data_IF_947314738954
#
_entry.id   IF_947314738954
#
_cell.length_a   1.000
_cell.length_b   1.000
_cell.length_c   1.000
_cell.angle_alpha   90.00
_cell.angle_beta   90.00
_cell.angle_gamma   90.00
#
_symmetry.space_group_name_H-M   'P 1'
#
loop_
_entity.id
_entity.type
_entity.pdbx_description
1 polymer ?
#
# COMPACT_ATOMS: atom_id res chain seq x y z
N UNK A 1 8.93 16.86 8.90
CA UNK A 1 10.43 16.83 9.17
C UNK A 1 11.08 15.46 8.52
N UNK A 2 10.83 14.72 8.17
CA UNK A 2 11.36 12.96 7.64
C UNK A 2 11.45 13.15 6.51
N UNK A 3 10.30 13.72 5.64
CA UNK A 3 11.01 13.88 4.13
C UNK A 3 11.98 14.96 3.98
N UNK A 4 11.91 15.93 4.83
CA UNK A 4 13.36 16.71 4.53
C UNK A 4 14.51 16.37 4.48
N UNK A 5 14.42 15.12 5.52
CA UNK A 5 15.64 14.35 5.68
C UNK A 5 15.58 13.66 4.59
N UNK A 6 15.01 13.24 3.81
CA UNK A 6 15.04 11.98 2.76
C UNK A 6 15.31 12.94 1.52
N UNK A 7 15.17 14.18 1.30
CA UNK A 7 15.37 15.34 0.68
C UNK A 7 16.80 15.40 0.73
N UNK A 8 17.34 15.94 2.22
CA UNK A 8 18.48 16.00 2.24
C UNK A 8 19.45 14.77 1.96
N UNK A 9 19.21 13.55 1.89
CA UNK A 9 20.23 12.69 1.33
C UNK A 9 20.40 12.38 0.28
N UNK A 10 18.98 12.30 -0.43
CA UNK A 10 19.17 12.51 -1.78
C UNK A 10 20.13 14.01 -2.87
N UNK A 11 19.47 14.73 -1.86
CA UNK A 11 20.99 15.97 -2.44
C UNK A 11 22.21 15.57 -1.94
N UNK A 12 22.41 15.17 -1.12
CA UNK A 12 24.06 14.53 -0.57
C UNK A 12 24.58 13.35 -1.52
N UNK A 13 23.15 12.68 -2.05
CA UNK A 13 24.00 11.29 -2.93
C UNK A 13 23.98 12.59 -4.35
N UNK A 14 23.14 13.25 -4.95
CA UNK A 14 23.33 13.97 -6.39
C UNK A 14 25.01 14.89 -5.90
N UNK A 15 25.08 15.17 -5.07
CA UNK A 15 26.27 15.97 -4.87
C UNK A 15 27.96 15.01 -5.03
N UNK A 16 28.26 13.89 -4.06
CA UNK A 16 28.60 12.50 -4.70
C UNK A 16 28.70 11.80 -5.60
N UNK A 17 27.77 12.01 -6.27
CA UNK A 17 28.01 11.18 -7.81
C UNK A 17 28.00 12.17 -8.94
N UNK A 18 28.99 11.62 -9.54
CA UNK A 18 28.99 12.58 -11.15
C UNK A 18 28.91 11.76 -12.16
N UNK A 19 29.16 12.28 -13.26
CA UNK A 19 28.35 12.06 -14.87
C UNK A 19 27.13 10.91 -14.87
N UNK A 20 27.16 10.21 -15.39
CA UNK A 20 26.16 9.00 -15.69
C UNK A 20 25.14 9.17 -14.91
N UNK A 21 25.79 8.52 -13.60
CA UNK A 21 25.67 8.43 -11.93
C UNK A 21 24.47 9.27 -11.48
N UNK A 22 25.21 10.55 -11.37
CA UNK A 22 24.17 11.82 -11.54
C UNK A 22 23.18 12.43 -12.32
N UNK A 23 23.20 12.02 -13.48
CA UNK A 23 22.42 12.04 -14.34
C UNK A 23 20.97 11.23 -14.37
N UNK A 24 21.18 9.53 -13.66
CA UNK A 24 20.07 8.72 -13.51
C UNK A 24 19.70 8.84 -12.56
N UNK A 25 20.24 9.36 -10.87
CA UNK A 25 19.64 10.41 -10.06
C UNK A 25 18.58 11.26 -10.04
N UNK A 26 18.90 12.19 -10.92
CA UNK A 26 18.14 13.37 -11.51
C UNK A 26 16.87 12.98 -12.59
N UNK A 27 17.12 11.68 -13.16
CA UNK A 27 16.17 11.21 -14.28
C UNK A 27 14.40 10.51 -12.66
N UNK A 28 15.13 10.09 -11.78
CA UNK A 28 14.58 9.48 -11.27
C UNK A 28 13.89 10.49 -9.89
N UNK A 29 14.39 11.48 -9.35
CA UNK A 29 13.25 12.90 -9.28
C UNK A 29 12.90 13.50 -9.91
N UNK A 30 13.04 13.75 -11.32
CA UNK A 30 12.76 14.24 -12.44
C UNK A 30 10.78 13.45 -12.33
N UNK A 31 11.30 12.08 -12.44
CA UNK A 31 10.15 11.36 -12.96
C UNK A 31 9.35 11.39 -11.70
N UNK A 32 9.87 11.04 -10.19
CA UNK A 32 9.00 11.06 -9.17
C UNK A 32 8.38 12.29 -8.68
N UNK A 33 8.55 13.66 -9.68
CA UNK A 33 8.25 14.85 -9.02
C UNK A 33 7.05 15.03 -10.20
N UNK A 34 7.20 14.83 -11.49
CA UNK A 34 6.98 15.29 -12.30
C UNK A 34 5.47 13.98 -13.04
N UNK A 35 4.22 14.38 -13.10
CA UNK A 35 3.48 13.21 -13.27
C UNK A 35 2.66 12.49 -12.43
N UNK A 36 2.31 11.17 -12.51
CA UNK A 36 1.63 10.36 -11.51
C UNK A 36 2.40 9.68 -11.05
N UNK A 37 3.91 9.20 -11.14
CA UNK A 37 4.73 8.88 -10.40
C UNK A 37 5.23 9.27 -9.40
N UNK A 38 5.11 8.61 -8.05
CA UNK A 38 5.79 9.13 -6.86
C UNK A 38 7.61 9.19 -6.44
N UNK A 39 7.60 10.02 -5.57
CA UNK A 39 9.27 9.89 -5.14
C UNK A 39 9.30 8.34 -3.24
N UNK A 40 8.11 7.95 -3.97
CA UNK A 40 8.72 6.67 -2.81
C UNK A 40 9.58 5.71 -3.08
N UNK A 41 9.69 5.26 -4.71
CA UNK A 41 10.60 4.64 -4.62
C UNK A 41 11.93 5.18 -4.52
N UNK A 42 12.24 6.39 -4.71
CA UNK A 42 13.52 6.73 -4.21
C UNK A 42 13.68 6.80 -2.48
N UNK A 43 12.35 7.18 -2.19
CA UNK A 43 13.16 7.53 -0.85
C UNK A 43 13.16 6.18 0.09
N UNK A 44 12.57 5.21 -0.59
CA UNK A 44 12.41 3.89 -0.56
C UNK A 44 13.76 3.35 -0.40
N UNK A 45 14.46 3.37 -1.57
CA UNK A 45 16.08 2.91 -1.65
C UNK A 45 16.63 3.80 -1.02
N UNK A 46 16.79 5.22 -0.92
CA UNK A 46 17.82 5.71 0.16
C UNK A 46 17.26 5.22 1.57
N UNK A 47 16.16 4.76 2.19
CA UNK A 47 16.41 4.34 3.69
C UNK A 47 16.56 3.37 3.51
N UNK A 48 16.15 1.97 2.49
CA UNK A 48 17.03 1.10 2.37
C UNK A 48 18.85 0.88 2.87
N UNK A 49 19.39 2.05 1.78
CA UNK A 49 20.75 1.92 2.01
C UNK A 49 21.18 2.61 3.72
N UNK A 50 20.39 3.53 4.06
CA UNK A 50 20.32 3.79 5.75
C UNK A 50 20.26 3.09 6.57
N UNK A 51 19.42 2.14 6.10
CA UNK A 51 19.04 0.55 7.09
C UNK A 51 20.17 -0.25 7.11
N UNK A 52 21.02 -0.62 5.85
CA UNK A 52 22.05 -1.20 5.68
C UNK A 52 23.33 -0.19 6.37
N UNK A 53 23.72 0.44 5.94
CA UNK A 53 24.64 1.38 6.97
C UNK A 53 24.44 1.45 8.47
N UNK A 54 22.88 1.50 8.89
CA UNK A 54 23.00 1.43 10.39
C UNK A 54 23.13 0.01 10.75
N UNK A 55 23.11 -1.29 10.10
CA UNK A 55 23.29 -2.62 10.38
C UNK A 55 24.75 -3.27 10.07
N UNK A 56 26.45 -1.71 10.02
CA UNK A 56 27.17 -2.33 9.63
C UNK A 56 27.75 -2.32 8.28
N UNK A 57 26.87 -2.36 7.01
CA UNK A 57 27.45 -2.63 5.91
C UNK A 57 28.06 -0.85 5.40
N UNK A 58 28.65 -1.55 4.25
CA UNK A 58 29.12 -0.64 3.27
C UNK A 58 28.24 -0.79 2.51
N UNK A 59 27.73 0.77 1.65
CA UNK A 59 26.72 0.24 0.88
C UNK A 59 27.09 0.89 -0.48
N UNK A 60 27.21 0.42 -1.39
CA UNK A 60 27.35 0.77 -3.07
C UNK A 60 26.18 1.05 -4.04
N UNK A 61 25.50 1.69 -4.74
CA UNK A 61 24.28 1.95 -5.05
C UNK A 61 24.49 1.70 -6.95
N UNK A 62 24.66 0.33 -7.16
CA UNK A 62 24.94 0.10 -8.39
C UNK A 62 24.14 -0.18 -8.90
N UNK A 63 22.71 0.26 -8.57
CA UNK A 63 21.86 0.88 -10.59
C UNK A 63 22.36 1.97 -10.51
N UNK A 64 22.45 3.01 -9.89
CA UNK A 64 23.03 4.42 -10.42
C UNK A 64 24.27 4.24 -10.85
N UNK A 65 25.56 3.83 -10.02
CA UNK A 65 26.63 3.91 -10.55
C UNK A 65 26.66 3.32 -11.70
N UNK A 66 26.93 1.81 -11.71
CA UNK A 66 27.19 1.06 -13.17
C UNK A 66 25.98 0.63 -13.80
N UNK A 67 24.50 1.05 -13.45
CA UNK A 67 23.16 0.69 -14.29
C UNK A 67 22.85 -0.74 -14.24
N UNK A 68 23.49 -1.26 -13.11
CA UNK A 68 22.84 -2.20 -12.52
C UNK A 68 21.30 -2.74 -12.93
N UNK A 69 20.97 -4.12 -12.50
CA UNK A 69 19.49 -4.19 -12.73
C UNK A 69 19.34 -4.29 -11.27
N UNK A 70 19.75 -4.60 -10.18
CA UNK A 70 19.80 -4.69 -8.57
C UNK A 70 20.14 -2.88 -8.16
N UNK A 71 19.51 -2.53 -6.98
CA UNK A 71 19.53 -1.15 -6.81
C UNK A 71 21.09 -1.22 -6.26
N UNK A 72 20.96 -2.06 -4.92
CA UNK A 72 22.48 -2.02 -3.90
C UNK A 72 23.05 -2.94 -4.03
N UNK A 73 24.54 -3.28 -3.84
CA UNK A 73 25.11 -4.05 -3.29
C UNK A 73 25.81 -3.52 -1.78
N UNK A 74 25.43 -4.42 -0.49
CA UNK A 74 25.71 -4.46 0.40
C UNK A 74 27.07 -5.49 1.25
N UNK A 75 27.80 -5.11 1.62
CA UNK A 75 28.71 -6.08 2.01
C UNK A 75 29.36 -5.28 3.75
N UNK A 76 29.35 -6.47 4.13
CA UNK A 76 30.24 -6.66 5.72
C UNK A 76 30.91 -7.83 6.05
N UNK A 77 31.81 -8.19 6.48
CA UNK A 77 32.64 -9.08 7.03
C UNK A 77 32.92 -9.76 6.14
N UNK A 78 33.73 -9.62 4.68
CA UNK A 78 33.76 -10.29 3.50
C UNK A 78 32.62 -10.82 3.05
N UNK A 79 31.27 -10.78 3.43
CA UNK A 79 30.11 -11.07 2.48
C UNK A 79 29.64 -9.82 1.89
N UNK A 80 28.76 -10.41 1.15
CA UNK A 80 28.22 -9.20 0.28
C UNK A 80 26.75 -9.93 -0.34
N UNK A 81 25.49 -8.54 -0.51
CA UNK A 81 24.24 -9.05 -0.95
C UNK A 81 23.88 -8.11 -2.15
N UNK A 82 23.58 -8.41 -3.12
CA UNK A 82 22.32 -7.33 -4.04
C UNK A 82 20.86 -7.09 -3.47
N UNK A 83 20.49 -6.01 -3.31
CA UNK A 83 19.27 -5.21 -2.76
C UNK A 83 18.38 -4.95 -3.90
N UNK A 84 17.28 -5.29 -4.15
CA UNK A 84 16.24 -4.69 -4.99
C UNK A 84 15.17 -4.21 -4.01
N UNK A 85 14.91 -3.03 -4.21
CA UNK A 85 14.09 -2.21 -3.55
C UNK A 85 13.20 -2.18 -4.73
N UNK A 86 11.98 -2.53 -4.55
CA UNK A 86 10.43 -2.75 -4.76
C UNK A 86 9.67 -2.02 -4.30
N UNK A 87 8.98 -1.20 -4.94
CA UNK A 87 7.36 -0.59 -4.40
C UNK A 87 6.12 -1.38 -5.36
N UNK A 88 5.43 -1.20 -4.16
CA UNK A 88 3.87 -2.50 -4.78
C UNK A 88 2.73 -1.48 -4.43
N UNK A 89 1.78 -1.37 -5.15
CA UNK A 89 0.40 -0.59 -4.96
C UNK A 89 -0.30 -1.54 -3.91
N UNK A 90 -1.33 -1.61 -3.04
CA UNK A 90 -1.80 -2.53 -2.40
C UNK A 90 -2.90 -2.50 -3.36
N UNK A 91 -3.70 -1.15 -4.01
CA UNK A 91 -4.71 -1.44 -5.09
C UNK A 91 -3.95 -1.83 -5.71
N UNK A 92 -3.13 -3.36 -6.15
CA UNK A 92 -2.81 -4.16 -7.04
C UNK A 92 -3.70 -5.27 -6.69
N UNK A 93 -4.12 -5.46 -5.25
CA UNK A 93 -4.69 -6.60 -4.85
C UNK A 93 -5.76 -6.30 -3.99
N UNK A 94 -6.20 -5.14 -4.19
CA UNK A 94 -7.95 -4.49 -3.98
C UNK A 94 -9.05 -5.22 -5.44
N UNK A 95 -9.99 -5.20 -4.53
CA UNK A 95 -11.20 -5.59 -6.14
C UNK A 95 -11.80 -4.55 -5.92
N UNK A 96 -11.52 -3.70 -5.20
CA UNK A 96 -12.45 -2.16 -5.44
C UNK A 96 -11.22 -0.73 -4.77
N UNK A 97 -11.01 -0.64 -5.94
CA UNK A 97 -10.07 0.75 -5.92
C UNK A 97 -10.26 1.77 -4.95
N UNK A 98 -9.68 2.26 -4.35
CA UNK A 98 -9.67 3.24 -3.32
C UNK A 98 -9.88 4.73 -4.62
N UNK A 99 -8.96 4.73 -5.42
CA UNK A 99 -8.72 5.96 -6.73
C UNK A 99 -9.97 5.96 -7.15
N UNK A 100 -10.57 4.69 -7.52
CA UNK A 100 -11.97 4.67 -7.84
C UNK A 100 -13.03 5.55 -7.64
N UNK A 101 -13.38 4.61 -5.94
CA UNK A 101 -14.40 4.93 -4.93
C UNK A 101 -14.32 6.61 -4.89
N UNK A 102 -12.91 7.21 -4.74
CA UNK A 102 -13.01 8.46 -4.30
C UNK A 102 -13.30 9.61 -5.96
N UNK A 103 -12.77 8.94 -7.14
CA UNK A 103 -13.33 9.80 -8.40
C UNK A 103 -14.64 9.33 -8.36
N UNK A 104 -15.53 8.61 -7.68
CA UNK A 104 -16.91 8.50 -7.73
C UNK A 104 -17.68 9.35 -6.79
N UNK A 105 -16.98 9.64 -5.76
CA UNK A 105 -17.86 10.12 -4.69
C UNK A 105 -17.56 11.44 -4.55
N UNK A 106 -16.36 12.17 -5.86
CA UNK A 106 -16.35 13.84 -6.28
C UNK A 106 -17.31 14.14 -7.22
N UNK A 107 -17.60 13.13 -8.20
CA UNK A 107 -18.71 13.20 -9.12
C UNK A 107 -20.24 13.08 -8.29
N UNK A 108 -20.09 12.40 -7.55
CA UNK A 108 -21.53 12.15 -6.54
C UNK A 108 -22.21 13.31 -5.15
N UNK A 109 -20.87 13.62 -5.29
CA UNK A 109 -21.43 15.09 -4.24
C UNK A 109 -22.13 15.86 -4.34
N UNK A 110 -22.11 16.51 -5.52
CA UNK A 110 -23.59 17.54 -5.91
C UNK A 110 -24.62 17.25 -5.87
N UNK A 111 -24.68 15.89 -6.83
CA UNK A 111 -26.46 15.25 -6.98
C UNK A 111 -26.61 14.68 -5.39
N UNK A 112 -25.83 14.28 -4.52
CA UNK A 112 -26.24 13.78 -3.07
C UNK A 112 -26.54 14.91 -1.94
N UNK A 113 -25.71 16.14 -2.55
CA UNK A 113 -26.43 17.19 -1.76
C UNK A 113 -28.06 17.81 -2.39
N UNK A 114 -28.37 17.90 -3.79
CA UNK A 114 -29.11 17.85 -4.38
C UNK A 114 -30.27 17.43 -3.66
N UNK A 115 -30.17 16.03 -4.14
CA UNK A 115 -31.02 15.16 -3.64
C UNK A 115 -31.30 14.92 -2.01
N UNK A 116 -30.29 14.92 -1.07
CA UNK A 116 -30.69 15.26 0.35
C UNK A 116 -31.74 16.28 0.75
N UNK A 117 -31.17 17.56 -0.08
CA UNK A 117 -32.15 18.60 0.30
C UNK A 117 -33.51 18.88 0.36
N UNK A 118 -33.93 17.91 -0.71
CA UNK A 118 -34.88 17.97 -1.76
C UNK A 118 -35.48 15.95 -0.63
N UNK A 119 -34.93 15.70 -0.14
CA UNK A 119 -35.24 14.59 0.68
C UNK A 119 -34.65 14.61 2.05
N UNK A 120 -35.48 15.26 3.05
CA UNK A 120 -34.53 14.98 4.18
C UNK A 120 -34.97 13.90 5.13
N UNK A 121 -33.71 13.49 5.55
CA UNK A 121 -33.37 11.94 6.33
C UNK A 121 -32.05 11.05 6.63
N UNK A 122 -32.21 9.99 7.15
CA UNK A 122 -30.62 9.12 7.46
C UNK A 122 -30.48 8.05 6.54
N UNK A 123 -29.98 8.17 5.78
CA UNK A 123 -29.78 7.32 4.67
C UNK A 123 -28.24 6.31 4.29
N UNK A 124 -28.54 4.93 4.29
CA UNK A 124 -27.40 4.40 4.29
C UNK A 124 -27.68 3.14 2.63
N UNK A 125 -26.84 4.06 1.76
CA UNK A 125 -26.57 2.75 0.72
C UNK A 125 -25.23 2.09 0.71
N UNK A 126 -26.42 0.80 0.75
CA UNK A 126 -25.16 -0.92 0.90
C UNK A 126 -25.14 -0.57 -0.71
N UNK A 127 -23.87 -1.18 -0.86
CA UNK A 127 -23.02 -1.61 -2.70
C UNK A 127 -22.65 -2.70 -2.35
N UNK A 128 -23.14 -4.04 -2.75
CA UNK A 128 -22.15 -4.86 -2.93
C UNK A 128 -21.86 -5.35 -4.85
N UNK A 129 -20.29 -5.69 -4.89
CA UNK A 129 -20.03 -5.60 -6.37
C UNK A 129 -19.20 -6.85 -6.21
N UNK A 130 -19.60 -8.15 -6.90
CA UNK A 130 -19.32 -9.49 -6.31
C UNK A 130 -18.24 -9.98 -7.02
N UNK A 131 -17.60 -9.52 -8.15
CA UNK A 131 -16.69 -9.67 -9.01
C UNK A 131 -15.37 -8.89 -8.49
N UNK A 132 -15.95 -7.83 -7.91
CA UNK A 132 -14.92 -6.65 -7.57
C UNK A 132 -14.89 -5.74 -9.11
N UNK A 133 -14.41 -4.27 -9.12
CA UNK A 133 -14.59 -3.41 -9.95
C UNK A 133 -15.66 -3.32 -10.69
N UNK A 134 -16.50 -1.86 -11.12
CA UNK A 134 -17.56 -1.90 -11.61
C UNK A 134 -16.95 -0.72 -12.62
N UNK A 135 -17.49 -0.38 -14.04
CA UNK A 135 -17.53 0.74 -14.24
C UNK A 135 -17.52 2.48 -13.88
N UNK A 136 -17.40 2.91 -12.98
CA UNK A 136 -17.80 3.76 -12.70
C UNK A 136 -18.88 4.61 -12.64
N UNK A 137 -18.33 5.03 -14.36
CA UNK A 137 -19.69 6.15 -14.95
C UNK A 137 -20.89 5.25 -14.86
N UNK A 138 -21.35 3.77 -15.10
CA UNK A 138 -22.23 2.90 -15.36
C UNK A 138 -22.64 3.41 -13.51
N UNK A 139 -22.27 2.73 -12.88
CA UNK A 139 -22.46 2.74 -11.15
C UNK A 139 -22.82 4.26 -11.00
N UNK A 140 -22.49 5.49 -11.10
CA UNK A 140 -22.88 6.48 -10.85
C UNK A 140 -24.37 6.54 -11.43
N UNK A 141 -24.42 6.52 -12.57
CA UNK A 141 -25.88 6.87 -13.47
C UNK A 141 -27.17 5.64 -12.97
N UNK A 142 -26.33 4.36 -12.21
CA UNK A 142 -27.19 3.58 -11.48
C UNK A 142 -28.11 4.02 -9.96
N UNK A 143 -27.02 4.75 -9.28
CA UNK A 143 -27.68 5.25 -8.22
C UNK A 143 -28.38 6.39 -8.59
N UNK A 144 -28.09 7.42 -9.35
CA UNK A 144 -28.58 8.53 -9.53
C UNK A 144 -30.26 8.20 -10.19
N UNK A 145 -30.29 6.78 -10.79
CA UNK A 145 -31.73 6.69 -11.54
C UNK A 145 -32.79 5.78 -10.18
N UNK A 146 -31.61 4.82 -9.57
CA UNK A 146 -32.39 4.49 -8.24
C UNK A 146 -32.63 5.06 -7.53
N UNK A 147 -32.06 6.59 -7.21
CA UNK A 147 -32.53 7.30 -6.32
C UNK A 147 -33.77 8.22 -7.06
N UNK A 148 -33.76 8.84 -7.91
CA UNK A 148 -34.56 9.45 -8.83
C UNK A 148 -35.77 8.70 -9.45
N UNK A 149 -35.74 7.31 -8.70
CA UNK A 149 -37.15 6.23 -9.14
C UNK A 149 -37.29 6.07 -7.61
N UNK A 150 -36.68 6.86 -6.89
CA UNK A 150 -37.44 6.66 -4.92
C UNK A 150 -37.35 4.81 -5.23
N UNK A 151 -36.16 3.93 -5.66
CA UNK A 151 -36.02 2.66 -5.39
C UNK A 151 -35.44 2.39 -4.27
N UNK A 152 -35.94 1.25 -3.27
CA UNK A 152 -35.21 0.87 -2.20
C UNK A 152 -34.22 -0.27 -2.29
N UNK A 153 -33.87 -0.78 -3.89
CA UNK A 153 -33.66 -1.99 -3.98
C UNK A 153 -32.79 -2.08 -5.24
N UNK A 154 -31.87 -2.27 -5.89
CA UNK A 154 -31.57 -2.58 -7.71
C UNK A 154 -30.23 -3.48 -7.49
N UNK A 155 -30.53 -4.74 -7.89
CA UNK A 155 -29.88 -5.55 -8.33
C UNK A 155 -29.56 -6.55 -9.92
N UNK A 156 -28.44 -6.37 -9.77
CA UNK A 156 -27.73 -7.36 -11.17
C UNK A 156 -26.58 -8.38 -10.76
N UNK A 157 -26.35 -9.12 -11.27
CA UNK A 157 -24.90 -9.75 -11.47
C UNK A 157 -24.39 -9.47 -11.03
N UNK A 158 -23.76 -8.29 -11.48
CA UNK A 158 -22.21 -7.19 -11.13
C UNK A 158 -22.87 -6.34 -9.80
N UNK A 159 -24.07 -6.22 -9.61
CA UNK A 159 -24.00 -4.96 -8.47
C UNK A 159 -25.63 -5.12 -8.06
N UNK A 160 -24.94 -5.17 -6.49
CA UNK A 160 -26.48 -5.31 -5.35
C UNK A 160 -26.19 -3.95 -4.82
N UNK A 161 -27.52 -3.53 -4.69
CA UNK A 161 -27.78 -2.01 -4.50
C UNK A 161 -29.35 -1.74 -3.20
N UNK A 162 -28.69 -1.53 -1.50
CA UNK A 162 -29.68 -1.72 -1.23
C UNK A 162 -30.10 0.02 0.14
N UNK A 163 -31.01 0.68 -0.15
CA UNK A 163 -31.20 2.11 0.46
C UNK A 163 -31.84 1.46 1.84
N UNK A 164 -31.04 1.95 2.64
CA UNK A 164 -31.88 1.44 4.04
C UNK A 164 -31.69 2.39 4.89
N UNK A 165 -32.76 2.80 6.13
CA UNK A 165 -32.63 4.07 7.09
C UNK A 165 -31.33 3.66 7.75
N UNK A 166 -30.45 4.72 7.80
CA UNK A 166 -29.55 4.87 8.63
C UNK A 166 -29.87 4.50 10.32
N UNK A 167 -29.11 3.47 10.49
CA UNK A 167 -30.20 3.26 12.17
C UNK A 167 -28.59 2.72 12.70
N UNK A 168 -27.57 4.01 13.67
CA UNK A 168 -26.65 3.73 14.10
C UNK A 168 -27.50 3.27 15.44
N UNK A 169 -27.06 2.19 15.85
CA UNK A 169 -27.49 1.47 17.28
C UNK A 169 -26.13 2.42 18.22
N UNK A 170 -27.03 2.57 19.23
CA UNK A 170 -26.33 3.41 20.29
C UNK A 170 -25.70 4.97 20.32
N UNK A 171 -25.74 5.57 19.12
CA UNK A 171 -25.51 6.52 18.69
C UNK A 171 -26.33 7.86 18.58
N UNK A 172 -26.19 8.71 19.37
CA UNK A 172 -26.66 10.03 18.96
C UNK A 172 -25.25 10.66 18.91
N UNK A 173 -24.85 10.18 17.74
CA UNK A 173 -23.20 10.71 17.16
C UNK A 173 -22.64 12.42 17.37
N UNK A 174 -22.80 12.53 18.46
CA UNK A 174 -22.47 14.27 17.88
C UNK A 174 -20.90 13.93 17.18
N UNK A 175 -20.79 14.34 15.70
CA UNK A 175 -19.49 14.70 15.60
C UNK A 175 -19.41 13.53 14.30
N UNK A 176 -18.76 13.78 12.98
CA UNK A 176 -18.49 12.90 11.98
C UNK A 176 -17.23 12.30 12.16
N UNK A 177 -16.47 12.24 13.50
CA UNK A 177 -15.40 10.91 14.11
C UNK A 177 -15.95 10.21 14.52
N UNK A 178 -17.07 10.24 15.33
CA UNK A 178 -17.98 9.04 15.98
C UNK A 178 -18.78 8.43 15.10
N UNK A 179 -19.04 8.93 13.81
CA UNK A 179 -20.14 8.39 13.04
C UNK A 179 -19.13 7.16 11.92
N UNK A 180 -17.87 7.77 11.84
CA UNK A 180 -16.92 7.33 10.86
C UNK A 180 -16.32 5.77 11.42
N UNK A 181 -16.39 5.92 12.63
CA UNK A 181 -15.59 4.79 13.79
C UNK A 181 -16.67 3.76 13.88
N UNK A 182 -17.96 4.15 13.91
CA UNK A 182 -19.02 3.58 13.89
C UNK A 182 -19.26 2.53 12.45
N UNK A 183 -19.29 3.27 11.79
CA UNK A 183 -19.46 2.68 10.29
C UNK A 183 -18.28 1.80 9.77
N UNK A 184 -16.87 2.04 10.33
CA UNK A 184 -15.63 0.66 10.07
C UNK A 184 -16.14 -0.46 11.31
N UNK A 185 -16.74 -0.17 12.40
CA UNK A 185 -16.68 -1.57 13.06
C UNK A 185 -17.81 -2.14 12.17
N UNK A 186 -19.05 -2.10 11.83
CA UNK A 186 -20.05 -2.66 10.97
C UNK A 186 -19.55 -2.86 9.72
N UNK A 187 -19.03 -2.03 8.73
CA UNK A 187 -18.98 -2.49 7.63
C UNK A 187 -17.18 -3.17 7.31
N UNK A 188 -16.19 -2.88 8.16
CA UNK A 188 -14.99 -3.64 8.26
C UNK A 188 -13.86 -3.10 7.12
N UNK A 189 -13.03 -3.51 7.49
CA UNK A 189 -11.68 -2.78 6.99
C UNK A 189 -11.85 -2.41 5.43
N UNK A 190 -12.36 -3.60 4.63
CA UNK A 190 -12.51 -3.61 3.20
C UNK A 190 -13.42 -2.86 2.32
N UNK A 191 -14.47 -2.32 3.41
CA UNK A 191 -15.52 -1.24 2.88
C UNK A 191 -15.12 -0.23 2.29
N UNK A 192 -15.65 0.53 1.37
CA UNK A 192 -15.22 2.02 1.20
C UNK A 192 -16.46 2.68 2.04
N UNK A 193 -16.66 3.50 2.51
CA UNK A 193 -17.56 4.53 3.00
C UNK A 193 -17.35 5.84 2.90
N UNK A 194 -18.51 6.53 2.10
CA UNK A 194 -18.50 7.68 2.34
C UNK A 194 -19.75 8.63 2.99
N UNK A 195 -19.32 9.99 3.60
CA UNK A 195 -20.70 10.55 3.85
C UNK A 195 -21.07 12.06 3.93
N UNK A 196 -22.11 12.16 3.21
CA UNK A 196 -23.19 13.39 2.40
C UNK A 196 -23.76 13.77 4.15
N UNK A 197 -23.49 14.89 4.25
CA UNK A 197 -24.50 15.62 5.30
C UNK A 197 -24.66 17.18 4.93
N UNK A 198 -25.82 17.54 4.88
CA UNK A 198 -26.30 18.74 5.34
C UNK A 198 -26.56 19.26 6.53
N UNK A 199 -25.77 19.95 7.36
CA UNK A 199 -25.55 20.65 8.25
C UNK A 199 -27.30 21.54 8.67
N UNK A 200 -27.81 22.19 7.78
CA UNK A 200 -29.27 22.67 8.07
C UNK A 200 -30.21 22.68 8.21
N UNK A 201 -30.34 20.67 7.44
CA UNK A 201 -31.56 19.88 8.15
C UNK A 201 -31.02 19.22 9.10
N UNK A 202 -29.98 18.80 9.32
CA UNK A 202 -29.11 17.73 9.98
C UNK A 202 -29.18 16.69 9.57
N UNK A 203 -29.31 16.31 7.58
CA UNK A 203 -29.94 14.80 6.92
C UNK A 203 -28.01 14.22 6.94
N UNK A 204 -27.96 12.88 6.35
CA UNK A 204 -27.11 12.31 6.58
C UNK A 204 -27.20 10.90 5.23
N UNK A 205 -26.31 10.94 4.32
CA UNK A 205 -25.89 10.21 3.53
C UNK A 205 -24.98 9.11 3.63
N UNK A 206 -24.99 7.82 3.74
CA UNK A 206 -24.24 7.05 3.55
C UNK A 206 -24.03 6.26 2.84
N UNK A 207 -22.73 5.70 2.21
CA UNK A 207 -22.25 5.35 1.06
C UNK A 207 -21.40 4.39 1.61
N UNK A 208 -21.91 2.36 1.33
CA UNK A 208 -21.15 1.85 1.84
C UNK A 208 -20.90 1.01 1.17
N UNK A 209 -19.70 0.70 0.39
CA UNK A 209 -19.43 0.02 -0.90
C UNK A 209 -18.29 -1.35 -0.31
N UNK A 210 -18.31 -2.59 -0.75
CA UNK A 210 -16.99 -3.45 -0.83
C UNK A 210 -17.67 -4.34 -2.12
N UNK A 211 -16.27 -5.36 -2.22
CA UNK A 211 -16.17 -6.17 -2.93
C UNK A 211 -17.04 -7.61 -2.64
N UNK A 212 -17.53 -8.42 -3.09
CA UNK A 212 -17.73 -10.00 -3.15
C UNK A 212 -17.01 -10.68 -2.30
N UNK A 213 -15.72 -10.22 -3.22
CA UNK A 213 -14.49 -11.02 -2.98
C UNK A 213 -13.33 -10.71 -1.71
N UNK A 214 -12.91 -11.03 -1.33
CA UNK A 214 -11.52 -10.50 -0.33
C UNK A 214 -10.26 -9.82 -1.09
N UNK A 215 -9.55 -8.65 -0.48
CA UNK A 215 -8.84 -8.32 -0.97
C UNK A 215 -7.46 -9.17 -0.69
N UNK A 216 -6.22 -9.19 -1.68
CA UNK A 216 -5.34 -10.21 -2.27
C UNK A 216 -4.09 -9.21 -2.01
N UNK A 217 -4.08 -8.20 -0.65
CA UNK A 217 -2.67 -7.98 -1.24
C UNK A 217 -1.62 -8.30 -0.91
N UNK A 218 -1.32 -9.26 -0.27
CA UNK A 218 -0.57 -10.23 0.19
C UNK A 218 0.20 -10.62 -1.09
N UNK A 219 -0.89 -11.57 -1.74
CA UNK A 219 -0.86 -11.52 -3.32
C UNK A 219 0.03 -11.05 -4.07
N UNK A 220 -0.36 -10.08 -4.39
CA UNK A 220 -0.06 -8.73 -5.03
C UNK A 220 1.81 -8.73 -4.91
N UNK A 221 1.88 -8.59 -3.30
CA UNK A 221 3.41 -8.10 -2.89
C UNK A 221 4.01 -9.66 -3.87
N UNK A 222 3.73 -11.08 -3.17
CA UNK A 222 4.17 -12.29 -3.90
C UNK A 222 4.64 -11.90 -5.35
N UNK A 223 3.72 -11.28 -6.01
CA UNK A 223 3.90 -11.87 -7.55
C UNK A 223 4.80 -10.65 -8.13
N UNK A 224 4.89 -9.27 -7.57
CA UNK A 224 5.45 -8.42 -7.51
C UNK A 224 7.44 -8.79 -6.75
N UNK A 225 7.52 -9.40 -6.12
CA UNK A 225 8.50 -10.24 -5.33
C UNK A 225 8.81 -11.14 -6.63
N UNK A 226 8.26 -12.43 -7.27
CA UNK A 226 8.99 -13.28 -8.26
C UNK A 226 8.97 -12.48 -9.46
N UNK A 227 8.62 -11.45 -10.00
CA UNK A 227 9.02 -10.60 -10.67
C UNK A 227 10.38 -9.56 -10.82
N UNK A 228 10.66 -8.89 -9.52
CA UNK A 228 11.53 -8.31 -8.78
C UNK A 228 12.77 -9.48 -8.99
N UNK A 229 12.12 -10.88 -8.21
CA UNK A 229 13.86 -11.69 -8.23
C UNK A 229 14.07 -12.46 -9.38
N UNK A 230 13.43 -12.53 -10.48
CA UNK A 230 13.80 -13.01 -11.96
C UNK A 230 14.24 -11.89 -12.76
N UNK A 231 13.77 -10.53 -13.13
CA UNK A 231 14.11 -9.65 -13.78
C UNK A 231 15.14 -8.94 -13.20
N UNK A 232 15.59 -8.17 -11.54
CA UNK A 232 16.51 -7.52 -11.23
C UNK A 232 17.79 -8.35 -10.68
N UNK A 233 17.74 -9.60 -9.77
CA UNK A 233 18.78 -10.12 -9.45
C UNK A 233 19.92 -10.56 -10.38
N UNK A 234 20.78 -10.61 -10.21
CA UNK A 234 22.11 -11.00 -11.48
C UNK A 234 22.30 -12.85 -10.99
N UNK A 235 22.02 -13.21 -9.50
CA UNK A 235 22.61 -14.41 -8.94
C UNK A 235 24.18 -14.77 -8.51
N UNK A 236 24.95 -13.50 -8.91
CA UNK A 236 26.20 -13.48 -8.65
C UNK A 236 26.17 -13.56 -7.09
N UNK A 237 25.55 -12.80 -6.45
CA UNK A 237 25.63 -12.83 -4.72
C UNK A 237 24.23 -13.19 -3.97
N UNK A 238 23.89 -13.92 -2.94
CA UNK A 238 22.91 -13.41 -2.44
C UNK A 238 21.79 -12.64 -2.57
N UNK A 239 20.57 -12.36 -2.91
CA UNK A 239 19.40 -11.70 -3.03
C UNK A 239 18.98 -11.31 -2.15
N UNK A 240 18.43 -9.84 -1.51
CA UNK A 240 17.78 -9.17 -0.84
C UNK A 240 16.33 -8.40 -1.27
N UNK A 241 15.30 -8.96 -1.34
CA UNK A 241 14.37 -7.97 -1.75
C UNK A 241 13.68 -7.12 -0.77
N UNK A 242 14.08 -5.89 -1.25
CA UNK A 242 13.35 -5.18 -0.05
C UNK A 242 12.11 -4.13 -0.78
N UNK A 243 10.63 -4.55 -0.44
CA UNK A 243 9.26 -4.25 -0.43
C UNK A 243 9.34 -3.23 0.17
N UNK A 244 8.56 -2.19 -0.31
CA UNK A 244 7.49 -1.61 -0.15
C UNK A 244 5.97 -0.80 -0.59
N UNK A 245 5.36 -1.46 0.35
CA UNK A 245 3.84 -1.65 0.35
C UNK A 245 3.18 -0.54 0.53
N UNK A 246 2.71 0.15 -1.04
CA UNK A 246 1.96 1.69 -1.06
C UNK A 246 0.64 1.66 -0.75
N UNK A 247 -0.04 2.73 -0.90
CA UNK A 247 -1.16 2.82 -0.54
C UNK A 247 -2.17 1.82 1.06
N UNK A 248 -1.60 1.67 1.65
CA UNK A 248 -2.19 1.33 3.19
C UNK A 248 -1.93 2.02 3.97
N UNK A 249 -3.30 2.48 4.51
CA UNK A 249 -3.20 3.29 6.01
C UNK A 249 -2.69 2.07 7.26
N UNK A 250 -2.88 3.05 8.08
CA UNK A 250 -2.04 2.41 9.55
C UNK A 250 -2.93 1.39 9.85
N UNK A 251 -4.05 1.10 9.60
CA UNK A 251 -5.01 0.20 10.23
C UNK A 251 -4.67 -1.33 9.13
N UNK A 252 -5.10 -1.18 7.85
CA UNK A 252 -4.64 -2.19 7.09
C UNK A 252 -3.31 -2.60 6.89
N UNK A 253 -2.50 -2.10 7.34
CA UNK A 253 -0.48 -2.15 7.44
C UNK A 253 -0.54 -3.44 8.83
N UNK A 254 -1.15 -2.39 10.08
CA UNK A 254 -1.06 -3.48 11.51
C UNK A 254 -2.06 -4.66 10.84
N UNK A 255 -3.26 -4.96 10.56
CA UNK A 255 -4.03 -6.04 10.15
C UNK A 255 -3.40 -6.90 9.41
N UNK A 256 -2.57 -6.52 8.27
CA UNK A 256 -1.78 -7.89 7.40
C UNK A 256 -0.50 -7.98 8.14
N UNK A 257 -0.12 -7.46 9.39
CA UNK A 257 1.24 -7.59 10.24
C UNK A 257 0.49 -8.40 11.05
N UNK A 258 -0.48 -8.44 11.57
CA UNK A 258 -1.32 -8.99 12.79
C UNK A 258 -1.84 -9.96 12.63
N UNK A 259 -2.25 -10.10 11.19
CA UNK A 259 -2.91 -11.40 10.36
C UNK A 259 -2.04 -12.43 9.97
N UNK A 260 -0.47 -12.02 9.98
CA UNK A 260 0.61 -13.00 9.71
C UNK A 260 0.34 -13.20 8.31
N UNK A 261 -0.75 -12.92 7.21
CA UNK A 261 -1.01 -12.87 5.97
C UNK A 261 0.12 -13.08 4.67
N UNK A 262 1.27 -11.13 5.15
CA UNK A 262 1.98 -10.85 4.43
C UNK A 262 3.13 -12.36 5.36
N UNK A 263 3.30 -12.64 5.71
CA UNK A 263 4.35 -13.50 6.30
C UNK A 263 4.62 -14.95 5.56
N UNK A 264 2.86 -15.24 5.94
CA UNK A 264 2.79 -16.58 5.58
C UNK A 264 3.01 -16.43 3.57
N UNK A 265 2.75 -16.04 3.05
CA UNK A 265 2.59 -15.41 1.34
C UNK A 265 4.50 -15.53 1.30
N UNK A 266 5.22 -14.30 2.17
CA UNK A 266 6.43 -14.45 2.06
C UNK A 266 7.01 -15.59 2.01
N UNK A 267 6.72 -16.45 3.47
CA UNK A 267 7.17 -17.45 3.53
C UNK A 267 7.51 -18.97 2.43
N UNK A 268 5.70 -18.72 1.59
CA UNK A 268 5.76 -19.85 0.60
C UNK A 268 6.25 -19.07 -0.42
N UNK A 269 6.56 -17.75 -1.12
CA UNK A 269 7.46 -17.36 -1.68
C UNK A 269 8.80 -17.86 -1.78
N UNK A 270 9.22 -17.96 -1.17
CA UNK A 270 10.70 -18.37 -0.74
C UNK A 270 10.96 -19.73 -0.93
N UNK A 271 10.09 -20.36 -0.87
CA UNK A 271 10.14 -22.35 -1.50
C UNK A 271 9.86 -22.14 -3.16
N UNK A 272 9.54 -21.14 -3.30
CA UNK A 272 9.60 -21.55 -4.76
C UNK A 272 10.93 -21.24 -5.93
N UNK A 273 11.00 -21.92 -7.02
CA UNK A 273 12.36 -21.66 -7.92
C UNK A 273 12.25 -20.02 -8.26
N UNK A 274 11.12 -19.15 -8.55
CA UNK A 274 11.50 -17.83 -8.77
C UNK A 274 12.65 -17.32 -7.42
N UNK A 275 12.69 -17.61 -6.20
CA UNK A 275 13.39 -17.09 -4.90
C UNK A 275 14.72 -17.84 -4.84
N UNK A 276 15.26 -19.00 -5.64
CA UNK A 276 16.60 -19.57 -5.43
C UNK A 276 17.51 -18.50 -5.48
N UNK A 277 17.76 -17.35 -5.85
CA UNK A 277 18.63 -16.22 -5.42
C UNK A 277 18.46 -15.50 -4.08
N UNK A 278 17.08 -15.77 -3.51
CA UNK A 278 16.48 -14.52 -2.75
C UNK A 278 16.84 -15.35 -0.97
N UNK A 279 17.88 -14.34 -0.30
CA UNK A 279 18.21 -15.08 0.78
C UNK A 279 17.66 -14.45 1.74
N UNK A 280 17.02 -13.18 1.89
CA UNK A 280 15.62 -12.58 2.23
C UNK A 280 14.68 -11.79 1.85
N UNK A 281 13.59 -11.74 2.54
CA UNK A 281 12.83 -10.32 1.65
C UNK A 281 12.37 -9.75 3.10
N UNK A 282 12.63 -8.24 2.83
CA UNK A 282 12.15 -7.13 3.99
C UNK A 282 10.90 -6.71 3.66
N UNK A 283 9.84 -6.27 4.17
CA UNK A 283 8.69 -5.34 4.21
C UNK A 283 8.22 -4.16 4.77
N UNK A 284 8.40 -3.47 4.04
CA UNK A 284 7.90 -1.51 4.60
C UNK A 284 7.02 -0.92 4.06
N UNK A 285 6.06 -0.40 4.91
CA UNK A 285 4.95 1.16 4.30
C UNK A 285 5.42 2.04 4.79
N UNK A 286 4.31 3.13 4.41
CA UNK A 286 4.72 4.51 4.82
C UNK A 286 4.71 4.46 6.44
N UNK A 287 4.34 3.93 7.26
CA UNK A 287 4.44 3.68 8.36
C UNK A 287 5.72 3.67 9.33
N UNK A 288 6.55 3.00 8.17
CA UNK A 288 8.07 2.61 8.54
C UNK A 288 9.06 3.85 8.06
N UNK A 289 8.27 4.34 6.77
CA UNK A 289 8.76 5.39 5.91
C UNK A 289 9.05 6.82 6.62
N UNK A 290 8.00 7.22 7.77
CA UNK A 290 7.29 8.37 8.45
C UNK A 290 7.82 8.09 9.77
N UNK A 291 7.94 6.85 10.41
CA UNK A 291 8.78 5.90 11.44
C UNK A 291 7.52 6.56 12.52
N UNK A 292 6.27 5.86 12.44
CA UNK A 292 5.42 5.96 13.57
C UNK A 292 5.63 5.06 14.10
N UNK A 293 5.65 5.10 15.59
CA UNK A 293 5.86 4.11 16.33
C UNK A 293 5.24 2.90 16.84
N UNK A 294 6.03 1.66 17.45
CA UNK A 294 5.10 0.61 17.41
C UNK A 294 3.52 1.19 18.40
N UNK A 295 2.67 0.22 18.07
CA UNK A 295 2.50 -0.79 17.28
C UNK A 295 2.11 -0.55 16.05
N UNK A 296 2.11 0.69 15.73
CA UNK A 296 1.86 1.35 14.01
C UNK A 296 3.02 0.87 12.85
N UNK A 297 4.11 0.96 13.42
CA UNK A 297 4.81 0.25 12.21
C UNK A 297 5.97 -0.91 13.03
N UNK A 298 6.47 -1.91 12.38
CA UNK A 298 7.85 -3.07 12.53
C UNK A 298 8.74 -2.03 13.71
N UNK A 299 8.85 -2.75 14.83
CA UNK A 299 10.01 -2.13 15.87
C UNK A 299 11.30 -1.65 15.35
N UNK A 300 12.21 -2.85 14.34
CA UNK A 300 13.07 -2.76 14.21
C UNK A 300 13.04 -1.63 12.51
N UNK A 301 12.00 -1.23 11.92
CA UNK A 301 12.09 -0.39 10.81
C UNK A 301 11.59 -1.37 9.88
N UNK A 302 11.49 -2.85 9.42
CA UNK A 302 10.93 -3.57 8.56
C UNK A 302 10.78 -4.95 9.35
N UNK A 303 10.01 -5.63 8.46
CA UNK A 303 9.61 -6.96 8.33
C UNK A 303 10.39 -7.64 7.81
N UNK A 304 11.66 -8.55 8.05
CA UNK A 304 12.08 -9.12 7.89
C UNK A 304 11.99 -10.57 7.91
N UNK A 305 11.79 -11.38 6.34
CA UNK A 305 11.82 -12.86 6.28
C UNK A 305 12.95 -13.33 5.95
N UNK A 306 13.54 -14.01 6.69
CA UNK A 306 15.03 -14.84 5.86
C UNK A 306 14.01 -16.34 5.26
N UNK A 307 15.01 -16.80 4.08
CA UNK A 307 14.69 -18.01 3.38
C UNK A 307 15.92 -19.05 4.32
N UNK A 308 15.56 -20.06 5.02
CA UNK A 308 16.30 -21.09 5.48
C UNK A 308 17.21 -22.14 4.73
N UNK A 309 16.72 -21.86 3.77
CA UNK A 309 16.62 -22.86 2.35
C UNK A 309 18.08 -22.37 1.65
N UNK A 310 18.29 -20.75 1.75
CA UNK A 310 19.26 -20.03 0.71
C UNK A 310 20.72 -20.36 1.69
N UNK A 311 21.70 -21.11 0.54
CA UNK A 311 23.24 -21.60 1.58
C UNK A 311 23.59 -20.53 2.18
N UNK A 312 23.53 -19.10 1.66
CA UNK A 312 23.91 -18.35 2.61
C UNK A 312 23.11 -17.75 3.65
N UNK A 313 22.52 -18.13 3.99
CA UNK A 313 21.76 -17.85 5.68
C UNK A 313 22.03 -18.05 6.95
N UNK A 314 22.77 -18.47 6.65
CA UNK A 314 24.20 -18.94 8.24
C UNK A 314 25.56 -18.02 7.80
N UNK A 315 25.53 -17.38 7.12
CA UNK A 315 26.65 -16.11 6.84
C UNK A 315 26.17 -15.50 7.76
N UNK A 316 27.56 -15.10 8.72
CA UNK A 316 27.47 -14.47 10.01
C UNK A 316 27.53 -13.10 9.54
N UNK A 317 28.27 -12.63 8.18
CA UNK A 317 28.11 -10.87 8.00
C UNK A 317 26.88 -10.47 7.65
N UNK A 318 26.11 -11.44 6.49
CA UNK A 318 24.67 -11.08 6.15
C UNK A 318 23.63 -11.00 7.43
N UNK A 319 24.12 -11.38 8.70
CA UNK A 319 23.16 -12.02 9.37
C UNK A 319 22.24 -10.74 9.92
N UNK A 320 22.95 -9.42 9.92
CA UNK A 320 21.93 -8.13 10.62
C UNK A 320 21.28 -8.16 9.50
N UNK A 321 21.17 -8.35 8.00
CA UNK A 321 20.18 -7.76 6.85
C UNK A 321 19.28 -8.83 6.98
N UNK A 322 19.65 -9.74 7.41
CA UNK A 322 18.60 -11.52 6.49
C UNK A 322 17.81 -11.86 8.19
N UNK A 323 18.49 -11.64 9.63
CA UNK A 323 18.04 -12.43 10.56
C UNK A 323 15.69 -11.35 10.49
N UNK A 324 15.42 -12.79 10.51
CA UNK A 324 13.85 -12.54 11.03
C UNK A 324 13.64 -11.45 11.85
N UNK A 325 12.96 -10.67 11.83
CA UNK A 325 12.46 -9.73 12.82
C UNK A 325 11.23 -8.63 11.94
N UNK A 326 10.04 -8.99 12.94
CA UNK A 326 8.86 -8.32 13.04
C UNK A 326 7.83 -8.67 13.79
#
# INVERSE_FOLDING_TARGET
KRVLQFAREVARLDAALLGDARARLRVMVRAGLAGEATLIPLFHLVRTAALARLRGFAVRFCGLLDGATHDLLITREGASAEVVCCAVSAEEGRKLHRGDWFNLMDRMYPELQTWLAAHPGRYLLKMTLPEGGSDMGSLQERILGMLAAQKRQDSSADLIMKLDPLVLAGAQAVGKSALSGALRQQFGPDAHLAVTSDPSSGSVFVMAARAGRENEVAQAVKARMGEAALARLSGRHPGILAMFIEDMDRTEWRGLRDSLELEGVTRRFLTEPAARHVVAVSCASRAELFGFPPPESAAEGELRFRNPSHPAAKNLGLAPAIASAG
#
